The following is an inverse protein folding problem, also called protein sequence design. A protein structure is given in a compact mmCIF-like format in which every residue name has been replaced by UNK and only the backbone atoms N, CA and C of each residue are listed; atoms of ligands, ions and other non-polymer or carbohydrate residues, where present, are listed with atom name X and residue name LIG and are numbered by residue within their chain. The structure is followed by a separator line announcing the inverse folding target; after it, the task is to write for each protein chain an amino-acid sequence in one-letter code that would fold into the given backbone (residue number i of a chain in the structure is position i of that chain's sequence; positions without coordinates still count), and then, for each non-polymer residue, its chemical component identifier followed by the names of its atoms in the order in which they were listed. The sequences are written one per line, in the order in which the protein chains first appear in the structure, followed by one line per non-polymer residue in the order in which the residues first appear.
data_IF_118061451712
#
_entry.id   IF_118061451712
#
_cell.length_a   1.000
_cell.length_b   1.000
_cell.length_c   1.000
_cell.angle_alpha   90.00
_cell.angle_beta   90.00
_cell.angle_gamma   90.00
#
_symmetry.space_group_name_H-M   'P 1'
#
loop_
_entity.id
_entity.type
_entity.pdbx_description
1 polymer ?
#
# COMPACT_ATOMS: atom_id res chain seq x y z
N UNK A 1 2.22 0.96 -44.23
CA UNK A 1 2.57 1.80 -43.50
C UNK A 1 3.45 0.99 -42.08
N UNK A 2 4.49 1.08 -41.75
CA UNK A 2 4.90 -0.46 -40.71
C UNK A 2 4.41 0.49 -39.34
N UNK A 3 3.43 -0.75 -38.91
CA UNK A 3 3.45 -0.67 -37.48
C UNK A 3 4.48 -0.42 -36.56
N UNK A 4 4.90 1.00 -36.13
CA UNK A 4 5.72 0.67 -34.91
C UNK A 4 5.69 -0.04 -33.85
N UNK A 5 6.41 -1.06 -33.84
CA UNK A 5 6.29 -2.00 -32.37
C UNK A 5 6.35 -1.03 -31.48
N UNK A 6 5.73 -0.99 -30.71
CA UNK A 6 6.40 -0.54 -29.13
C UNK A 6 7.06 -1.12 -28.57
N UNK A 7 8.34 -0.87 -28.30
CA UNK A 7 9.63 -1.43 -27.83
C UNK A 7 8.90 -0.75 -26.08
N UNK A 8 8.57 -1.99 -25.62
CA UNK A 8 7.97 -1.77 -24.09
C UNK A 8 9.08 -1.95 -23.04
N UNK A 9 10.50 -2.48 -23.26
CA UNK A 9 11.37 -2.23 -22.73
C UNK A 9 11.79 -0.91 -22.57
N UNK A 10 11.79 -0.02 -23.57
CA UNK A 10 12.41 1.17 -23.30
C UNK A 10 11.81 2.09 -21.64
N UNK A 11 10.28 1.93 -21.34
CA UNK A 11 10.01 2.25 -20.11
C UNK A 11 10.84 1.52 -18.98
N UNK A 12 11.46 0.58 -19.14
CA UNK A 12 12.25 0.01 -18.06
C UNK A 12 14.08 0.96 -17.26
N UNK A 13 13.81 1.74 -18.13
CA UNK A 13 14.68 2.74 -17.67
C UNK A 13 14.49 3.88 -17.43
N UNK A 14 14.93 4.59 -16.18
CA UNK A 14 14.28 5.73 -15.34
C UNK A 14 13.75 7.13 -16.27
N UNK A 15 15.23 7.17 -17.07
CA UNK A 15 14.72 8.31 -17.83
C UNK A 15 13.50 8.19 -18.50
N UNK A 16 13.09 7.58 -19.20
CA UNK A 16 11.99 7.20 -20.32
C UNK A 16 10.93 6.92 -19.05
N UNK A 17 11.05 6.74 -18.03
CA UNK A 17 9.90 6.27 -16.75
C UNK A 17 9.35 7.29 -16.40
N UNK A 18 10.26 8.57 -15.77
CA UNK A 18 10.18 9.35 -15.08
C UNK A 18 9.28 10.30 -16.11
N UNK A 19 8.66 10.56 -17.42
CA UNK A 19 8.08 11.81 -17.52
C UNK A 19 6.63 11.01 -17.65
N UNK A 20 6.50 9.41 -18.03
CA UNK A 20 5.03 8.87 -17.51
C UNK A 20 4.48 8.69 -16.15
N UNK A 21 5.77 9.10 -15.53
CA UNK A 21 5.10 8.80 -14.45
C UNK A 21 4.56 10.21 -13.93
N UNK A 22 5.45 11.13 -14.32
CA UNK A 22 4.65 12.36 -14.38
C UNK A 22 2.95 13.17 -14.23
N UNK A 23 3.30 12.10 -15.62
CA UNK A 23 1.71 12.33 -16.43
C UNK A 23 0.40 11.45 -15.96
N UNK A 24 1.27 10.93 -15.42
CA UNK A 24 0.02 10.00 -14.52
C UNK A 24 -0.64 10.09 -12.95
N UNK A 25 0.25 10.45 -12.43
CA UNK A 25 -0.20 11.33 -11.08
C UNK A 25 -1.47 12.01 -11.02
N UNK A 26 -1.23 12.69 -11.90
CA UNK A 26 -2.88 14.22 -11.95
C UNK A 26 -3.91 13.20 -11.53
N UNK A 27 -3.87 12.24 -12.47
CA UNK A 27 -5.04 11.09 -12.99
C UNK A 27 -5.23 10.11 -11.48
N UNK A 28 -4.89 9.47 -11.12
CA UNK A 28 -4.72 8.83 -10.04
C UNK A 28 -4.84 9.98 -8.33
N UNK A 29 -4.33 11.03 -8.71
CA UNK A 29 -4.85 12.17 -7.36
C UNK A 29 -6.30 12.48 -7.42
N UNK A 30 -6.89 12.57 -8.46
CA UNK A 30 -8.02 12.64 -9.14
C UNK A 30 -8.89 11.74 -8.46
N UNK A 31 -8.63 10.62 -9.32
CA UNK A 31 -9.21 9.86 -9.05
C UNK A 31 -9.15 9.23 -7.31
N UNK A 32 -8.43 9.53 -7.10
CA UNK A 32 -8.25 8.91 -5.11
C UNK A 32 -9.47 9.68 -4.45
N UNK A 33 -8.88 11.20 -5.13
CA UNK A 33 -10.23 12.06 -4.33
C UNK A 33 -11.55 12.01 -4.45
N UNK A 34 -11.75 11.46 -5.66
CA UNK A 34 -12.85 11.25 -5.63
C UNK A 34 -13.48 10.66 -5.08
N UNK A 35 -13.16 9.16 -5.55
CA UNK A 35 -13.66 7.85 -4.75
C UNK A 35 -13.37 7.54 -3.28
N UNK A 36 -12.53 8.32 -2.38
CA UNK A 36 -12.61 8.57 -1.26
C UNK A 36 -13.54 9.73 -0.85
N UNK A 37 -13.83 10.25 -1.29
CA UNK A 37 -14.94 12.06 -1.36
C UNK A 37 -16.05 11.05 -1.24
N UNK A 38 -16.79 10.30 -2.28
CA UNK A 38 -17.93 9.34 -2.50
C UNK A 38 -17.91 8.66 -1.08
N UNK A 39 -16.78 8.03 -1.21
CA UNK A 39 -16.72 6.98 -0.44
C UNK A 39 -17.11 7.50 1.65
N UNK A 40 -16.21 8.81 1.52
CA UNK A 40 -16.48 9.20 2.86
C UNK A 40 -18.54 9.30 3.22
N UNK A 41 -18.66 10.22 1.87
CA UNK A 41 -19.94 10.53 1.65
C UNK A 41 -20.92 9.07 1.90
N UNK A 42 -21.06 8.40 1.03
CA UNK A 42 -21.62 7.11 1.20
C UNK A 42 -21.48 6.41 2.49
N UNK A 43 -19.89 6.45 3.49
CA UNK A 43 -19.77 5.59 4.78
C UNK A 43 -20.96 6.83 5.51
N UNK A 44 -20.57 8.20 5.94
CA UNK A 44 -20.81 8.79 6.96
C UNK A 44 -22.43 9.33 6.80
N UNK A 45 -22.72 9.80 5.71
CA UNK A 45 -24.31 10.13 5.94
C UNK A 45 -25.34 9.09 5.45
N UNK A 46 -24.81 8.30 3.77
CA UNK A 46 -25.94 7.21 3.52
C UNK A 46 -25.70 6.01 3.74
N UNK A 47 -24.86 5.37 4.72
CA UNK A 47 -24.96 3.68 5.38
C UNK A 47 -25.70 3.88 6.61
N UNK A 48 -26.57 2.85 6.61
CA UNK A 48 -27.37 2.78 8.07
C UNK A 48 -26.48 2.58 9.29
N UNK A 49 -26.27 2.86 10.51
CA UNK A 49 -26.40 3.03 11.68
C UNK A 49 -26.08 0.75 11.76
N UNK A 50 -24.98 0.55 12.22
CA UNK A 50 -25.40 -1.21 12.61
C UNK A 50 -25.73 -1.33 13.50
N UNK A 51 -26.60 -2.52 13.90
CA UNK A 51 -27.52 -2.99 14.92
C UNK A 51 -26.39 -3.29 16.19
N UNK A 52 -25.70 -4.00 15.99
CA UNK A 52 -24.68 -4.20 16.83
C UNK A 52 -23.34 -3.14 17.46
N UNK A 53 -22.58 -2.05 16.51
CA UNK A 53 -21.38 -1.61 16.70
C UNK A 53 -22.19 0.03 17.11
N UNK A 54 -23.28 -0.01 16.94
CA UNK A 54 -23.52 1.48 16.37
C UNK A 54 -22.97 2.19 15.43
N UNK A 55 -22.64 3.52 15.92
CA UNK A 55 -21.89 4.67 15.19
C UNK A 55 -20.19 3.87 14.90
N UNK A 56 -20.05 3.33 16.05
CA UNK A 56 -18.50 3.36 15.99
C UNK A 56 -17.35 1.80 14.66
N UNK A 57 -18.91 1.47 14.27
CA UNK A 57 -19.09 0.33 13.14
C UNK A 57 -17.98 1.38 11.86
N UNK A 58 -18.82 2.76 11.61
CA UNK A 58 -18.05 3.57 10.24
C UNK A 58 -16.16 3.86 10.74
N UNK A 59 -16.08 3.27 11.42
CA UNK A 59 -14.22 2.91 11.28
C UNK A 59 -13.94 2.36 10.29
N UNK A 60 -14.86 1.17 9.77
CA UNK A 60 -14.56 0.50 9.08
C UNK A 60 -14.12 0.91 7.47
N UNK A 61 -14.78 1.79 6.55
CA UNK A 61 -14.62 2.58 5.36
C UNK A 61 -12.93 3.62 5.82
N UNK A 62 -12.13 3.77 6.88
CA UNK A 62 -10.98 3.58 6.59
C UNK A 62 -9.63 2.76 7.10
N UNK A 63 -10.26 1.78 7.92
CA UNK A 63 -9.54 0.81 8.33
C UNK A 63 -9.38 -0.44 7.42
N UNK A 64 -10.43 -0.97 6.81
CA UNK A 64 -10.45 -2.00 6.00
C UNK A 64 -9.87 -1.83 4.59
N UNK A 65 -10.02 -0.33 3.90
CA UNK A 65 -9.21 0.06 3.06
C UNK A 65 -7.98 -0.06 3.68
N UNK A 66 -7.12 0.42 4.71
CA UNK A 66 -5.75 0.64 5.07
C UNK A 66 -5.46 -0.61 5.15
N UNK A 67 -5.85 -1.93 6.20
CA UNK A 67 -5.40 -2.78 6.31
C UNK A 67 -5.36 -3.81 4.89
N UNK A 68 -5.96 -3.50 3.71
CA UNK A 68 -6.03 -4.40 2.77
C UNK A 68 -4.92 -3.92 1.86
N UNK A 69 -4.92 -2.16 1.85
CA UNK A 69 -3.95 -1.81 0.81
C UNK A 69 -2.47 -2.04 2.08
N UNK A 70 -1.95 -2.13 3.50
CA UNK A 70 -0.80 -2.40 3.75
C UNK A 70 -0.48 -3.63 3.43
N UNK A 71 -1.28 -4.75 2.72
CA UNK A 71 -0.68 -6.33 2.39
C UNK A 71 -0.87 -5.93 0.95
N UNK A 72 -1.14 -5.06 0.33
CA UNK A 72 -1.45 -5.06 -1.46
C UNK A 72 0.18 -4.37 -1.64
N UNK A 73 0.48 -3.04 -0.95
CA UNK A 73 1.34 -2.66 -1.15
C UNK A 73 2.58 -3.21 -0.88
N UNK A 74 2.83 -4.02 0.74
CA UNK A 74 3.76 -4.74 0.65
C UNK A 74 4.33 -6.07 -0.30
N UNK A 75 3.37 -6.97 -1.21
CA UNK A 75 3.13 -7.71 -2.74
C UNK A 75 3.98 -7.06 -3.06
N UNK A 76 3.06 -5.47 -3.89
CA UNK A 76 3.78 -5.07 -4.46
C UNK A 76 5.47 -4.50 -4.48
N UNK A 77 5.55 -4.31 -3.47
CA UNK A 77 7.06 -4.02 -3.03
C UNK A 77 8.32 -4.84 -3.08
N UNK A 78 7.52 -6.33 -2.21
CA UNK A 78 8.38 -7.73 -2.59
C UNK A 78 8.58 -7.62 -3.82
N UNK A 79 7.38 -7.72 -4.92
CA UNK A 79 7.63 -8.53 -5.90
C UNK A 79 8.97 -7.32 -7.10
N UNK A 80 8.53 -5.68 -6.86
CA UNK A 80 9.40 -5.01 -7.71
C UNK A 80 11.10 -4.97 -7.37
N UNK A 81 11.21 -5.34 -5.94
CA UNK A 81 12.45 -5.69 -5.08
C UNK A 81 12.61 -6.96 -5.49
N UNK A 82 12.07 -7.97 -5.69
CA UNK A 82 12.44 -9.36 -6.39
C UNK A 82 12.52 -8.67 -7.84
N UNK A 83 11.73 -8.31 -8.69
CA UNK A 83 12.29 -8.08 -10.08
C UNK A 83 13.89 -7.20 -10.19
N UNK A 84 13.75 -6.00 -9.29
CA UNK A 84 15.33 -5.55 -8.80
C UNK A 84 16.61 -6.79 -9.02
N UNK A 85 16.23 -7.09 -7.94
CA UNK A 85 17.29 -8.14 -7.15
C UNK A 85 17.58 -9.32 -8.57
N UNK A 86 16.81 -10.17 -9.48
CA UNK A 86 17.07 -11.12 -9.99
C UNK A 86 17.32 -10.59 -11.49
N UNK A 87 16.73 -9.15 -12.11
CA UNK A 87 17.12 -8.67 -13.47
C UNK A 87 18.03 -7.10 -13.26
N UNK A 88 18.73 -7.37 -12.11
CA UNK A 88 19.68 -6.15 -12.06
C UNK A 88 18.87 -4.60 -12.20
N UNK A 89 17.53 -4.82 -12.47
CA UNK A 89 16.45 -3.42 -12.71
C UNK A 89 16.63 -1.90 -12.14
N UNK A 90 17.32 -1.29 -11.88
CA UNK A 90 17.61 0.61 -11.08
C UNK A 90 15.96 0.47 -10.94
N UNK A 91 15.22 0.58 -12.15
CA UNK A 91 13.80 1.26 -12.21
C UNK A 91 13.15 0.61 -10.78
N UNK A 92 12.92 -0.85 -11.26
CA UNK A 92 12.13 -1.92 -10.26
C UNK A 92 12.94 -1.57 -8.74
N UNK A 93 13.88 -1.58 -8.44
CA UNK A 93 14.43 -1.44 -7.01
C UNK A 93 13.99 0.02 -6.73
N UNK A 94 13.96 0.96 -7.61
CA UNK A 94 13.67 2.38 -7.04
C UNK A 94 11.99 2.66 -6.75
N UNK A 95 11.14 1.45 -7.26
CA UNK A 95 9.96 1.67 -6.96
C UNK A 95 9.61 0.61 -6.01
N UNK A 96 10.80 -0.39 -5.56
CA UNK A 96 9.92 -1.12 -4.24
C UNK A 96 10.57 0.36 -3.26
N UNK A 97 11.67 0.70 -3.35
CA UNK A 97 11.64 2.13 -2.34
C UNK A 97 10.68 2.61 -2.29
N UNK A 98 10.05 3.68 -3.55
CA UNK A 98 9.13 4.43 -3.55
C UNK A 98 7.89 3.80 -2.84
N UNK A 99 7.50 2.42 -3.04
CA UNK A 99 6.56 1.96 -2.00
C UNK A 99 6.16 1.78 -0.80
N UNK A 100 7.93 1.54 -0.10
CA UNK A 100 7.60 1.25 0.78
C UNK A 100 6.70 2.32 2.17
N UNK A 101 7.15 3.78 2.47
CA UNK A 101 6.86 4.48 2.86
C UNK A 101 5.23 5.04 2.96
N UNK A 102 4.53 4.43 1.86
CA UNK A 102 3.15 4.53 1.40
C UNK A 102 2.62 3.36 2.25
N UNK A 103 2.83 1.70 1.75
CA UNK A 103 3.13 0.47 2.74
C UNK A 103 2.75 0.85 4.22
N UNK A 104 3.71 0.97 5.10
CA UNK A 104 4.26 2.10 6.58
C UNK A 104 2.65 2.66 6.90
N UNK A 105 2.95 3.67 6.36
CA UNK A 105 1.55 4.48 6.66
C UNK A 105 0.64 3.73 6.46
N UNK A 106 0.11 3.11 5.76
CA UNK A 106 -1.53 2.34 5.05
C UNK A 106 -1.44 1.26 6.43
N UNK A 107 -0.43 0.98 6.66
CA UNK A 107 -0.34 -0.53 7.84
C UNK A 107 -0.21 0.28 9.21
N UNK A 108 0.14 1.46 9.76
CA UNK A 108 0.00 2.44 10.48
C UNK A 108 -1.25 2.64 10.80
N UNK A 109 -1.81 3.42 9.80
CA UNK A 109 -3.07 3.52 9.79
C UNK A 109 -4.87 2.59 10.11
N UNK A 110 -3.96 1.42 9.41
CA UNK A 110 -4.91 0.15 9.89
C UNK A 110 -4.49 -0.24 11.38
N UNK A 111 -3.16 -0.23 11.80
CA UNK A 111 -3.45 -0.31 13.76
C UNK A 111 -3.76 0.84 14.14
N UNK A 112 -4.03 1.90 14.14
CA UNK A 112 -4.51 3.08 14.54
C UNK A 112 -5.41 2.79 14.65
N UNK A 113 -6.57 3.27 13.35
CA UNK A 113 -8.06 2.67 13.46
C UNK A 113 -8.55 1.47 14.08
N UNK A 114 -7.89 0.58 13.58
CA UNK A 114 -8.11 -0.68 14.68
C UNK A 114 -8.28 -0.77 15.85
N UNK A 115 -7.17 -0.17 16.27
CA UNK A 115 -7.28 -0.02 18.13
C UNK A 115 -8.23 1.50 18.47
N UNK A 116 -8.51 2.10 17.96
CA UNK A 116 -10.18 3.12 17.91
C UNK A 116 -10.84 1.73 17.96
N UNK A 117 -11.38 1.50 16.69
CA UNK A 117 -12.44 0.63 16.69
C UNK A 117 -12.42 -0.31 17.75
N UNK A 118 -11.12 -1.05 18.44
CA UNK A 118 -11.50 -1.87 19.51
C UNK A 118 -11.72 -1.46 20.90
N UNK A 119 -11.50 -0.33 21.31
CA UNK A 119 -12.12 0.43 22.41
C UNK A 119 -13.43 0.00 22.48
N UNK A 120 -14.52 0.31 22.01
CA UNK A 120 -15.88 0.63 22.07
C UNK A 120 -16.36 -1.38 21.53
N UNK A 121 -15.69 -1.91 21.15
CA UNK A 121 -16.05 -2.96 20.81
C UNK A 121 -15.79 -4.39 21.67
N UNK A 122 -14.18 -4.35 22.18
CA UNK A 122 -13.40 -5.06 22.93
C UNK A 122 -13.52 -4.73 24.26
N UNK A 123 -13.66 -3.40 24.42
CA UNK A 123 -13.12 -3.03 25.82
C UNK A 123 -11.73 -2.19 26.23
N UNK A 124 -10.66 -2.88 25.37
CA UNK A 124 -9.44 -2.97 25.03
C UNK A 124 -8.91 -2.44 23.68
N UNK A 125 -7.95 -1.27 23.65
CA UNK A 125 -7.27 -0.14 22.64
C UNK A 125 -5.83 -1.49 21.80
N UNK A 126 -5.94 -2.40 22.74
CA UNK A 126 -4.62 -3.52 22.31
C UNK A 126 -4.80 -4.74 22.66
N UNK A 127 -4.76 -5.92 21.72
CA UNK A 127 -4.52 -7.49 22.36
C UNK A 127 -3.72 -7.99 21.69
N UNK A 128 -2.92 -9.12 22.45
CA UNK A 128 -1.75 -9.36 21.29
C UNK A 128 -2.00 -10.78 21.13
N UNK A 129 -3.23 -10.67 19.82
CA UNK A 129 -3.43 -11.61 18.90
C UNK A 129 -2.92 -11.72 17.74
N UNK A 130 -3.25 -12.66 17.32
CA UNK A 130 -2.39 -13.16 15.67
C UNK A 130 -2.46 -12.32 14.72
N UNK A 131 -3.34 -11.47 14.54
CA UNK A 131 -3.76 -10.88 13.67
C UNK A 131 -3.57 -9.19 13.99
N UNK A 132 -3.36 -9.06 15.24
CA UNK A 132 -3.10 -7.49 15.65
C UNK A 132 -1.27 -7.48 15.66
N UNK A 133 -0.88 -8.56 15.82
CA UNK A 133 0.61 -9.07 15.91
C UNK A 133 1.67 -8.97 14.83
N UNK A 134 0.62 -9.68 13.63
CA UNK A 134 1.58 -10.14 12.74
C UNK A 134 0.91 -8.26 11.78
N UNK A 135 0.21 -7.89 11.25
CA UNK A 135 -0.20 -6.48 11.24
C UNK A 135 1.04 -5.67 12.01
N UNK A 136 1.45 -6.00 12.72
CA UNK A 136 2.52 -4.80 13.63
C UNK A 136 3.95 -5.32 12.97
N UNK A 137 3.69 -6.66 13.25
CA UNK A 137 5.19 -7.16 12.48
C UNK A 137 5.29 -6.37 11.08
N UNK A 138 4.30 -6.32 9.95
CA UNK A 138 4.08 -5.87 8.81
C UNK A 138 5.07 -4.69 8.64
N UNK A 139 4.58 -3.81 9.79
CA UNK A 139 4.67 -2.22 9.74
C UNK A 139 6.73 -2.52 10.27
N UNK A 140 7.00 -3.07 11.02
CA UNK A 140 8.20 -3.25 11.25
C UNK A 140 9.17 -4.02 10.00
N UNK A 141 8.81 -4.41 9.19
CA UNK A 141 8.87 -5.05 7.88
C UNK A 141 9.20 -3.91 7.29
N UNK A 142 8.65 -2.54 7.03
CA UNK A 142 7.96 -1.70 5.85
C UNK A 142 9.59 -1.02 6.71
N UNK A 143 9.63 -0.48 8.05
CA UNK A 143 11.12 0.20 8.95
C UNK A 143 11.89 -0.16 8.47
N UNK A 144 12.04 -1.92 8.86
CA UNK A 144 13.15 -2.67 8.53
C UNK A 144 13.95 -2.15 7.08
N UNK A 145 12.91 -2.28 5.72
CA UNK A 145 13.05 -2.07 4.56
C UNK A 145 13.60 -0.76 4.32
N UNK A 146 13.50 -0.07 4.47
CA UNK A 146 13.25 1.38 4.90
C UNK A 146 15.08 1.57 5.37
N UNK A 147 15.01 1.16 6.47
CA UNK A 147 15.96 1.02 7.61
C UNK A 147 17.73 0.88 7.05
N UNK A 148 17.37 -0.18 5.97
CA UNK A 148 18.13 -0.72 5.60
C UNK A 148 18.89 0.44 4.40
N UNK A 149 17.86 0.77 3.61
CA UNK A 149 18.07 1.65 3.15
C UNK A 149 18.98 3.11 2.97
N UNK A 150 19.16 3.68 4.48
CA UNK A 150 18.93 4.79 5.06
C UNK A 150 20.94 4.77 6.00
N UNK A 151 20.89 2.93 5.94
CA UNK A 151 22.05 2.30 6.77
C UNK A 151 22.96 2.08 6.01
N UNK A 152 23.09 1.79 4.55
CA UNK A 152 24.07 1.18 3.52
C UNK A 152 24.26 2.51 2.44
N UNK A 153 25.17 2.72 2.63
CA UNK A 153 25.92 4.00 1.56
C UNK A 153 25.94 3.59 0.28
N UNK A 154 26.23 2.08 0.01
CA UNK A 154 26.19 1.77 -1.74
C UNK A 154 24.31 1.26 -1.48
N UNK A 155 23.68 1.89 -2.51
CA UNK A 155 23.05 1.77 -3.18
C UNK A 155 22.76 0.11 -3.83
N UNK A 156 23.33 -0.81 -4.29
CA UNK A 156 23.21 -1.78 -5.16
C UNK A 156 23.24 -2.78 -3.86
N UNK A 157 24.08 -2.48 -3.10
CA UNK A 157 24.21 -3.17 -1.23
C UNK A 157 22.68 -3.03 -1.07
N UNK A 158 22.61 -1.60 -0.44
CA UNK A 158 21.04 -1.55 0.40
C UNK A 158 20.12 -2.04 -1.15
N UNK A 159 19.84 -1.81 -1.87
CA UNK A 159 18.49 -2.67 -2.57
C UNK A 159 18.79 -4.56 -2.41
N UNK A 160 19.66 -4.82 -2.64
CA UNK A 160 19.87 -6.73 -1.95
C UNK A 160 19.29 -6.80 -1.10
N UNK A 161 20.12 -5.86 -0.01
CA UNK A 161 19.66 -6.37 1.66
C UNK A 161 18.33 -5.80 1.67
N UNK A 162 17.62 -5.17 1.19
CA UNK A 162 16.10 -4.50 1.28
C UNK A 162 15.26 -5.45 0.44
N UNK A 163 15.56 -6.10 -0.45
CA UNK A 163 14.89 -6.73 -1.35
C UNK A 163 15.18 -8.15 -0.69
N UNK A 164 16.13 -8.72 0.11
CA UNK A 164 15.98 -10.30 1.04
C UNK A 164 14.83 -9.67 1.98
N UNK A 165 14.78 -8.77 2.93
CA UNK A 165 13.95 -8.64 4.13
C UNK A 165 12.86 -8.50 3.49
N UNK A 166 12.32 -7.81 2.21
CA UNK A 166 10.89 -8.16 1.27
C UNK A 166 10.32 -9.42 1.28
N UNK A 167 11.42 -10.41 0.33
CA UNK A 167 11.02 -11.14 0.02
C UNK A 167 10.91 -12.23 1.07
N UNK A 168 11.77 -12.66 2.25
CA UNK A 168 11.41 -13.45 3.24
C UNK A 168 9.74 -12.88 3.95
N UNK A 169 9.48 -11.56 3.93
CA UNK A 169 8.89 -10.76 4.99
C UNK A 169 7.52 -11.23 4.17
N UNK A 170 7.16 -11.67 3.47
CA UNK A 170 6.21 -12.00 1.99
C UNK A 170 5.38 -13.00 2.81
N UNK A 171 6.06 -14.08 3.49
CA UNK A 171 5.36 -14.75 4.46
C UNK A 171 4.15 -14.40 5.67
N UNK A 172 4.01 -13.18 5.91
CA UNK A 172 3.60 -12.86 6.77
C UNK A 172 2.45 -12.06 6.45
N UNK A 173 1.98 -12.07 4.88
CA UNK A 173 1.00 -11.69 4.48
C UNK A 173 -0.03 -12.47 4.68
N UNK A 174 -0.05 -13.92 4.54
CA UNK A 174 -0.95 -14.89 4.51
C UNK A 174 -0.94 -15.36 5.95
N UNK A 175 -0.21 -15.16 6.46
CA UNK A 175 -0.50 -14.70 8.11
C UNK A 175 -1.41 -13.97 8.91
N UNK A 176 -1.38 -12.64 8.19
CA UNK A 176 -2.30 -11.86 8.67
C UNK A 176 -3.70 -12.24 7.90
N UNK A 177 -4.09 -12.20 6.58
CA UNK A 177 -4.96 -12.65 5.99
C UNK A 177 -5.92 -13.86 6.73
N UNK A 178 -4.84 -14.91 7.18
CA UNK A 178 -5.64 -16.34 7.70
C UNK A 178 -5.55 -16.38 8.92
N UNK A 179 -5.35 -15.34 9.79
CA UNK A 179 -4.86 -15.20 11.10
C UNK A 179 -6.38 -15.72 11.84
N UNK A 180 -7.59 -14.90 11.26
CA UNK A 180 -8.71 -15.06 12.05
C UNK A 180 -9.08 -16.52 11.42
N UNK A 181 -8.88 -16.95 11.03
CA UNK A 181 -8.93 -18.90 10.84
C UNK A 181 -8.52 -19.61 11.06
N UNK A 182 -6.73 -19.52 11.86
CA UNK A 182 -5.76 -20.21 12.22
C UNK A 182 -5.66 -19.87 13.61
N UNK A 183 -6.17 -19.07 14.00
CA UNK A 183 -6.09 -19.03 15.48
C UNK A 183 -7.04 -18.40 16.11
N UNK A 184 -7.62 -18.17 17.57
CA UNK A 184 -8.66 -18.00 18.32
C UNK A 184 -8.04 -16.32 18.28
N UNK A 185 -9.17 -15.59 18.17
CA UNK A 185 -8.70 -13.37 17.40
C UNK A 185 -10.10 -13.20 18.13
N UNK A 186 -10.29 -11.76 18.70
CA UNK A 186 -11.14 -10.70 19.07
C UNK A 186 -11.95 -10.18 17.81
N UNK A 187 -10.64 -10.48 16.76
CA UNK A 187 -11.15 -9.83 15.64
C UNK A 187 -12.10 -10.17 14.76
N UNK A 188 -12.98 -10.05 14.18
CA UNK A 188 -14.21 -9.90 13.05
C UNK A 188 -13.60 -11.18 12.18
N UNK A 189 -14.54 -11.86 11.66
CA UNK A 189 -13.84 -12.52 10.47
C UNK A 189 -14.29 -11.56 8.89
N UNK A 190 -13.55 -11.57 7.90
CA UNK A 190 -13.90 -11.00 6.68
C UNK A 190 -15.20 -11.02 6.60
N UNK A 191 -15.92 -9.81 6.58
CA UNK A 191 -17.57 -9.70 5.94
C UNK A 191 -17.64 -9.62 4.79
N UNK A 192 -16.33 -9.49 3.87
CA UNK A 192 -16.43 -9.82 2.33
C UNK A 192 -15.25 -11.10 1.94
N UNK A 193 -15.70 -11.78 1.07
CA UNK A 193 -15.50 -13.13 1.15
C UNK A 193 -15.59 -13.11 -0.51
N UNK A 194 -14.58 -14.16 -1.12
CA UNK A 194 -15.02 -14.96 -2.97
C UNK A 194 -16.11 -15.59 -3.01
N UNK A 195 -16.26 -16.09 -1.42
CA UNK A 195 -17.29 -17.81 -1.05
C UNK A 195 -18.38 -17.44 -0.53
N UNK A 196 -18.82 -16.39 -0.01
CA UNK A 196 -19.92 -16.19 0.52
C UNK A 196 -20.42 -14.83 0.30
N UNK A 197 -21.60 -15.16 0.87
CA UNK A 197 -22.35 -13.52 0.13
C UNK A 197 -21.68 -12.55 1.06
N UNK A 198 -21.41 -10.83 1.22
CA UNK A 198 -20.85 -10.28 2.47
C UNK A 198 -21.84 -10.24 3.19
N UNK A 199 -21.40 -10.15 4.56
CA UNK A 199 -22.87 -10.08 6.08
C UNK A 199 -22.89 -8.52 6.39
N UNK A 200 -22.99 -7.21 5.59
CA UNK A 200 -23.28 -6.16 5.73
C UNK A 200 -24.29 -5.43 4.84
N UNK A 201 -24.87 -4.55 4.98
CA UNK A 201 -25.85 -4.10 4.22
C UNK A 201 -25.08 -3.45 3.29
N UNK A 202 -25.62 -3.42 1.81
CA UNK A 202 -24.98 -3.06 0.32
C UNK A 202 -24.57 -1.74 0.34
N UNK A 203 -25.18 -0.48 1.18
CA UNK A 203 -24.80 0.68 1.06
C UNK A 203 -23.58 0.99 1.79
N UNK A 204 -23.62 -0.22 2.96
CA UNK A 204 -22.13 -0.14 3.74
C UNK A 204 -21.02 -0.84 3.03
N UNK A 205 -21.03 -1.70 2.15
CA UNK A 205 -20.73 -2.49 1.57
C UNK A 205 -19.99 -1.83 -0.13
N UNK A 206 -21.08 -0.79 -0.62
CA UNK A 206 -20.50 -0.09 -1.86
C UNK A 206 -19.63 1.08 -0.98
N UNK A 207 -20.05 1.54 0.09
CA UNK A 207 -19.09 2.71 0.49
C UNK A 207 -17.88 2.01 1.17
N UNK A 208 -17.49 0.89 1.48
CA UNK A 208 -16.20 0.64 1.74
C UNK A 208 -15.58 0.20 0.75
N UNK A 209 -16.36 -0.27 -0.81
CA UNK A 209 -15.46 -0.80 -1.84
C UNK A 209 -15.00 0.42 -2.37
N UNK A 210 -15.72 1.46 -2.79
CA UNK A 210 -15.20 2.75 -2.82
C UNK A 210 -13.98 3.55 -2.29
N UNK A 211 -14.12 3.39 -1.00
CA UNK A 211 -13.09 4.01 0.01
C UNK A 211 -11.63 3.15 -0.52
N UNK A 212 -11.85 1.56 -1.00
CA UNK A 212 -10.49 1.37 -1.21
C UNK A 212 -10.28 0.99 -2.43
N UNK A 213 -10.82 1.74 -3.57
CA UNK A 213 -10.60 2.04 -4.61
C UNK A 213 -9.61 3.52 -4.29
N UNK A 214 -10.41 4.33 -3.59
CA UNK A 214 -9.88 5.52 -3.45
C UNK A 214 -8.65 5.58 -2.48
N UNK A 215 -8.15 4.39 -1.72
CA UNK A 215 -7.19 4.48 -1.29
C UNK A 215 -5.98 3.58 -2.45
N UNK A 216 -6.56 2.45 -3.46
CA UNK A 216 -5.95 2.31 -4.15
C UNK A 216 -5.07 3.32 -5.22
N UNK A 217 -5.78 4.24 -5.87
CA UNK A 217 -5.45 5.19 -6.54
C UNK A 217 -4.43 6.41 -5.83
N UNK A 218 -4.74 6.58 -4.48
CA UNK A 218 -4.12 6.94 -3.09
C UNK A 218 -2.36 6.49 -3.67
N UNK A 219 -2.71 5.09 -3.48
CA UNK A 219 -1.11 4.39 -3.23
C UNK A 219 -0.37 4.38 -4.57
N UNK A 220 -0.97 4.36 -5.74
CA UNK A 220 -0.60 4.77 -6.82
C UNK A 220 0.06 6.00 -7.22
N UNK A 221 -0.56 7.01 -6.75
CA UNK A 221 -0.27 8.43 -6.89
C UNK A 221 0.93 9.49 -6.12
N UNK A 222 1.26 8.07 -4.84
CA UNK A 222 2.15 9.05 -3.60
C UNK A 222 3.20 7.54 -3.77
N UNK A 223 3.05 6.65 -4.71
CA UNK A 223 4.56 5.58 -5.10
C UNK A 223 5.10 6.05 -6.32
N UNK A 224 4.23 7.07 -7.35
CA UNK A 224 4.73 7.73 -8.24
C UNK A 224 5.48 8.91 -7.99
N UNK A 225 4.86 9.53 -7.49
CA UNK A 225 5.32 10.58 -7.02
C UNK A 225 7.00 10.58 -5.95
N UNK A 226 6.79 9.66 -5.32
CA UNK A 226 8.07 9.46 -4.28
C UNK A 226 9.22 8.53 -5.13
N UNK A 227 8.87 7.85 -6.34
CA UNK A 227 9.17 7.33 -7.32
C UNK A 227 10.19 8.50 -8.41
N UNK A 228 9.58 9.05 -8.66
CA UNK A 228 10.05 10.41 -9.68
C UNK A 228 11.27 11.12 -8.98
N UNK A 229 11.17 11.82 -7.53
CA UNK A 229 12.09 12.15 -6.52
C UNK A 229 13.23 11.16 -6.24
N UNK A 230 12.61 9.33 -5.89
CA UNK A 230 13.81 8.65 -5.85
C UNK A 230 14.91 8.51 -7.16
N UNK A 231 13.92 8.48 -8.16
CA UNK A 231 15.07 8.91 -9.46
C UNK A 231 15.99 10.03 -9.57
N UNK A 232 15.15 11.00 -9.19
CA UNK A 232 16.19 12.60 -9.31
C UNK A 232 17.38 12.17 -8.10
N UNK A 233 17.16 11.75 -7.26
CA UNK A 233 17.63 11.51 -6.33
C UNK A 233 19.06 10.51 -6.82
N UNK A 234 18.80 9.40 -7.25
CA UNK A 234 19.48 8.13 -7.82
C UNK A 234 20.80 8.48 -8.82
N UNK A 235 19.64 8.93 -10.02
CA UNK A 235 20.36 9.48 -11.06
C UNK A 235 21.05 11.13 -11.00
N UNK A 236 21.19 11.98 -10.05
CA UNK A 236 21.88 13.44 -9.90
C UNK A 236 22.60 13.93 -10.88
N UNK A 237 23.64 12.65 -10.98
CA UNK A 237 25.04 13.17 -11.66
C UNK A 237 25.23 12.65 -12.77
N UNK A 238 23.55 12.27 -13.41
CA UNK A 238 23.21 11.93 -14.79
C UNK A 238 23.19 13.36 -15.63
N UNK A 239 23.87 13.44 -17.15
CA UNK A 239 23.08 14.62 -17.91
C UNK A 239 21.87 14.76 -18.30
N UNK A 240 20.61 13.93 -18.03
CA UNK A 240 19.42 13.93 -18.38
C UNK A 240 18.85 14.82 -17.13
N UNK A 241 19.22 14.29 -15.81
CA UNK A 241 18.45 15.11 -14.57
C UNK A 241 19.23 16.33 -14.17
N UNK A 242 20.42 16.71 -14.88
CA UNK A 242 20.98 18.10 -15.11
C UNK A 242 20.23 19.31 -15.32
N UNK A 243 19.73 18.53 -16.59
CA UNK A 243 18.99 19.27 -17.57
C UNK A 243 17.73 19.54 -16.59
N UNK A 244 17.20 18.70 -16.45
CA UNK A 244 15.69 18.45 -15.86
C UNK A 244 15.63 19.79 -14.76
N UNK A 245 16.53 19.39 -13.71
CA UNK A 245 16.81 20.77 -12.53
C UNK A 245 17.38 22.14 -12.96
N UNK A 246 17.69 22.18 -14.52
CA UNK A 246 18.43 23.48 -14.26
C UNK A 246 16.85 24.14 -15.00
N UNK A 247 16.31 23.48 -15.70
CA UNK A 247 15.01 24.89 -15.79
C UNK A 247 14.20 25.01 -14.80
#
# INVERSE_FOLDING_TARGET
MPVSRINWFQYAAPQSFYPVAGRMIPWFAIAATLFCGVGVYLGLWVAPTDAQQGEAYRIIFVHVPAAWMSMVVYLAMAFWAGVGLVFNSRLSSMLATALAPTGAWMTFLALWTGALWGKPTWGAWWVWDARLTSELVLLFLYIGFMSLHAAIDDPRRADRSAALLALVGVVNVPIIYFSVKWWNTLHQGASVSLTRSPSMATTMLLGMLVMTLGFWMYCIAAALFRLRTTILERERHTAWVQRVVSV
#
